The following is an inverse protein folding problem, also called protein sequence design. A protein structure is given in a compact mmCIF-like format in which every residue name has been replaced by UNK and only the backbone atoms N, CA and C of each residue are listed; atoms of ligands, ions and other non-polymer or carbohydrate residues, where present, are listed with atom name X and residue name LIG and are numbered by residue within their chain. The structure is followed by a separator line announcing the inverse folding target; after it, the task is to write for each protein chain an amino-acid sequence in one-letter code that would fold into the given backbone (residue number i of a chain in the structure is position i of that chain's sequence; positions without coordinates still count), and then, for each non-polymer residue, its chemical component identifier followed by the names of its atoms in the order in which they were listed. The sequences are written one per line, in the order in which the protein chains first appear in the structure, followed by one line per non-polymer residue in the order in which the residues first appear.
data_IF_825185866144
#
_entry.id   IF_825185866144
#
_cell.length_a   1.000
_cell.length_b   1.000
_cell.length_c   1.000
_cell.angle_alpha   90.00
_cell.angle_beta   90.00
_cell.angle_gamma   90.00
#
_symmetry.space_group_name_H-M   'P 1'
#
loop_
_entity.id
_entity.type
_entity.pdbx_description
1 polymer ?
#
# COMPACT_ATOMS: atom_id res chain seq x y z
N UNK A 1 -31.10 43.44 -39.45
CA UNK A 1 -29.87 42.59 -38.65
C UNK A 1 -28.81 42.43 -39.92
N UNK A 2 -27.79 43.01 -39.78
CA UNK A 2 -26.66 43.11 -40.92
C UNK A 2 -26.05 41.94 -40.81
N UNK A 3 -25.36 41.50 -41.85
CA UNK A 3 -24.06 40.76 -41.82
C UNK A 3 -22.97 41.87 -42.17
N UNK A 4 -21.53 42.06 -41.77
CA UNK A 4 -20.55 42.16 -41.65
C UNK A 4 -19.51 41.60 -41.82
N UNK A 5 -19.02 41.18 -42.69
CA UNK A 5 -17.75 40.51 -43.24
C UNK A 5 -16.45 41.28 -42.58
N UNK A 6 -15.51 41.41 -42.07
CA UNK A 6 -14.19 41.42 -41.40
C UNK A 6 -13.35 41.04 -42.24
N UNK A 7 -13.13 41.51 -43.55
CA UNK A 7 -11.95 41.07 -44.06
C UNK A 7 -10.42 42.20 -43.64
N UNK A 8 -9.88 41.44 -42.88
CA UNK A 8 -8.43 42.33 -42.39
C UNK A 8 -7.52 41.88 -43.38
N UNK A 9 -7.32 42.96 -44.16
CA UNK A 9 -5.94 42.82 -45.12
C UNK A 9 -4.94 43.52 -43.97
N UNK A 10 -4.26 42.44 -43.85
CA UNK A 10 -2.88 42.87 -43.45
C UNK A 10 -1.50 43.30 -44.15
N UNK A 11 -0.98 44.87 -43.70
CA UNK A 11 0.11 45.37 -44.81
C UNK A 11 1.20 44.46 -44.65
N UNK A 12 2.20 44.68 -45.69
CA UNK A 12 3.31 43.36 -46.34
C UNK A 12 4.54 43.67 -45.46
N UNK A 13 4.74 42.65 -44.78
CA UNK A 13 5.86 42.72 -44.13
C UNK A 13 7.52 42.87 -44.88
N UNK A 14 8.38 44.10 -44.60
CA UNK A 14 9.92 43.69 -45.15
C UNK A 14 10.84 42.07 -45.27
N UNK A 15 11.32 42.13 -46.19
CA UNK A 15 11.76 40.76 -46.67
C UNK A 15 13.46 40.77 -45.87
N UNK A 16 13.55 40.38 -44.82
CA UNK A 16 14.53 39.75 -44.27
C UNK A 16 14.70 39.44 -42.90
N UNK A 17 14.00 38.47 -42.24
CA UNK A 17 14.14 37.42 -40.93
C UNK A 17 14.03 36.02 -41.68
N UNK A 18 14.65 35.43 -40.67
CA UNK A 18 14.60 33.86 -40.93
C UNK A 18 13.25 33.48 -39.56
N UNK A 19 12.76 32.64 -39.48
CA UNK A 19 11.79 32.48 -38.80
C UNK A 19 12.47 31.75 -37.42
N UNK A 20 12.59 32.50 -36.89
CA UNK A 20 12.75 31.72 -35.41
C UNK A 20 12.14 30.50 -34.75
N UNK A 21 12.79 29.32 -34.74
CA UNK A 21 11.77 27.98 -34.43
C UNK A 21 11.12 28.09 -32.55
N UNK A 22 9.55 28.02 -32.55
CA UNK A 22 9.01 28.22 -31.41
C UNK A 22 9.57 27.34 -30.48
N UNK A 23 9.39 28.27 -29.11
CA UNK A 23 9.82 27.39 -27.63
C UNK A 23 9.31 25.94 -27.36
N UNK A 24 10.48 24.67 -27.64
CA UNK A 24 10.44 23.45 -27.43
C UNK A 24 8.96 23.45 -25.59
N UNK A 25 8.04 22.84 -26.35
CA UNK A 25 7.53 22.49 -25.30
C UNK A 25 7.51 21.02 -24.66
N UNK A 26 8.50 20.87 -23.11
CA UNK A 26 8.75 19.74 -23.03
C UNK A 26 7.97 18.63 -23.45
N UNK A 27 8.53 17.47 -24.28
CA UNK A 27 7.90 16.60 -25.41
C UNK A 27 7.27 15.74 -24.15
N UNK A 28 5.96 15.98 -23.76
CA UNK A 28 5.62 14.61 -22.70
C UNK A 28 5.69 13.03 -23.92
N UNK A 29 6.66 12.28 -23.40
CA UNK A 29 7.42 10.94 -23.73
C UNK A 29 5.94 10.21 -24.25
N UNK A 30 5.71 9.34 -25.15
CA UNK A 30 5.15 8.43 -25.42
C UNK A 30 5.19 7.70 -24.31
N UNK A 31 3.87 7.09 -23.58
CA UNK A 31 3.22 6.56 -22.21
C UNK A 31 4.08 5.26 -22.26
N UNK A 32 4.40 4.41 -23.33
CA UNK A 32 5.00 3.35 -24.06
C UNK A 32 6.12 2.66 -23.48
N UNK A 33 6.93 3.72 -22.60
CA UNK A 33 8.25 3.32 -21.58
C UNK A 33 8.34 4.05 -20.67
N UNK A 34 7.25 4.59 -19.79
CA UNK A 34 7.60 4.62 -18.40
C UNK A 34 7.66 3.21 -17.40
N UNK A 35 9.02 3.24 -17.34
CA UNK A 35 9.21 2.03 -16.35
C UNK A 35 8.95 1.82 -15.18
N UNK A 36 7.37 1.18 -15.33
CA UNK A 36 6.70 1.03 -13.64
C UNK A 36 7.52 0.46 -12.73
N UNK A 37 7.55 1.09 -11.11
CA UNK A 37 8.14 0.62 -10.17
C UNK A 37 8.16 -0.97 -10.56
N UNK A 38 9.41 -1.78 -10.45
CA UNK A 38 9.06 -3.35 -10.47
C UNK A 38 9.16 -3.75 -9.38
N UNK A 39 8.23 -3.74 -7.79
CA UNK A 39 8.21 -4.06 -7.03
C UNK A 39 9.16 -4.60 -6.16
N UNK A 40 8.61 -4.45 -4.78
CA UNK A 40 9.89 -4.92 -4.09
C UNK A 40 10.29 -6.35 -4.27
N UNK A 41 11.48 -6.93 -3.59
CA UNK A 41 11.72 -8.31 -4.10
C UNK A 41 11.05 -9.33 -3.41
N UNK A 42 10.90 -9.38 -2.40
CA UNK A 42 9.46 -10.10 -1.58
C UNK A 42 8.38 -10.54 -2.90
N UNK A 43 8.03 -9.80 -3.99
CA UNK A 43 6.73 -9.72 -4.71
C UNK A 43 7.08 -10.53 -5.46
N UNK A 44 8.69 -11.02 -5.70
CA UNK A 44 8.61 -11.80 -7.32
C UNK A 44 8.09 -13.38 -6.78
N UNK A 45 7.64 -13.74 -5.93
CA UNK A 45 7.50 -15.27 -5.44
C UNK A 45 6.00 -15.04 -5.31
N UNK A 46 5.67 -14.06 -4.63
CA UNK A 46 4.31 -14.17 -4.23
C UNK A 46 3.46 -14.44 -4.99
N UNK A 47 3.13 -13.79 -6.52
CA UNK A 47 2.06 -14.73 -7.71
C UNK A 47 2.13 -16.06 -7.49
N UNK A 48 3.30 -16.73 -7.48
CA UNK A 48 3.22 -18.11 -7.46
C UNK A 48 2.85 -18.66 -6.33
N UNK A 49 3.13 -18.82 -5.01
CA UNK A 49 2.72 -18.68 -3.71
C UNK A 49 1.18 -18.60 -3.34
N UNK A 50 0.38 -17.89 -3.73
CA UNK A 50 -0.50 -17.77 -3.38
C UNK A 50 -1.69 -17.99 -4.42
N UNK A 51 -0.88 -19.41 -5.14
CA UNK A 51 -2.00 -20.22 -6.16
C UNK A 51 -1.95 -21.35 -5.52
N UNK A 52 -1.22 -21.75 -4.52
CA UNK A 52 -1.04 -22.99 -3.51
C UNK A 52 -1.85 -22.86 -2.10
N UNK A 53 -2.82 -23.61 -2.51
CA UNK A 53 -4.25 -23.79 -1.38
C UNK A 53 -3.80 -24.15 -0.07
N UNK A 54 -3.90 -23.57 0.66
CA UNK A 54 -3.75 -23.81 2.38
C UNK A 54 -4.81 -24.67 3.06
N UNK A 55 -4.16 -25.57 3.31
CA UNK A 55 -5.09 -26.26 3.76
C UNK A 55 -5.38 -26.26 5.37
N UNK A 56 -6.12 -26.77 5.91
CA UNK A 56 -6.67 -26.29 7.63
C UNK A 56 -7.31 -27.73 7.73
N UNK A 57 -7.30 -28.31 9.27
CA UNK A 57 -7.74 -29.10 9.71
C UNK A 57 -8.98 -28.76 10.77
N UNK A 58 -10.10 -28.82 10.41
CA UNK A 58 -11.10 -29.12 11.21
C UNK A 58 -12.37 -27.80 10.47
N UNK A 59 -12.61 -26.91 11.71
CA UNK A 59 -13.48 -25.58 11.62
C UNK A 59 -12.79 -24.37 11.61
N UNK A 60 -12.54 -23.63 11.01
CA UNK A 60 -12.33 -22.07 10.87
C UNK A 60 -13.51 -21.05 11.05
N UNK A 61 -13.50 -20.37 12.18
CA UNK A 61 -14.50 -19.69 12.09
C UNK A 61 -14.01 -18.20 12.42
N UNK A 62 -13.83 -17.28 11.78
CA UNK A 62 -13.57 -16.03 11.59
C UNK A 62 -14.53 -14.69 11.64
N UNK A 63 -14.35 -13.99 12.87
CA UNK A 63 -15.53 -13.01 12.94
C UNK A 63 -14.75 -11.66 12.78
N UNK A 64 -15.08 -10.50 11.79
CA UNK A 64 -14.16 -9.53 11.57
C UNK A 64 -15.00 -8.41 11.75
N UNK A 65 -14.93 -7.59 12.89
CA UNK A 65 -16.11 -6.43 12.94
C UNK A 65 -14.84 -5.00 13.42
N UNK A 66 -15.48 -4.29 12.07
CA UNK A 66 -15.01 -2.96 12.67
C UNK A 66 -15.71 -1.73 13.38
N UNK A 67 -14.65 -1.03 14.10
CA UNK A 67 -15.56 -0.34 15.50
C UNK A 67 -15.41 1.30 14.85
N UNK A 68 -14.71 1.20 13.98
CA UNK A 68 -14.43 2.51 12.96
C UNK A 68 -13.99 2.35 11.88
N UNK A 69 -13.58 3.62 10.95
CA UNK A 69 -12.97 2.99 9.95
C UNK A 69 -11.45 2.78 10.20
N UNK A 70 -10.93 3.70 11.67
CA UNK A 70 -9.76 3.47 11.73
C UNK A 70 -9.30 2.45 12.82
N UNK A 71 -10.03 1.44 13.43
CA UNK A 71 -9.90 0.45 13.99
C UNK A 71 -10.94 -0.92 13.39
N UNK A 72 -10.21 -1.81 13.43
CA UNK A 72 -10.86 -3.15 13.46
C UNK A 72 -10.20 -4.11 14.24
N UNK A 73 -11.58 -5.21 14.65
CA UNK A 73 -10.89 -5.96 15.46
C UNK A 73 -11.06 -7.51 14.91
N UNK A 74 -10.63 -8.61 14.93
CA UNK A 74 -10.50 -9.72 14.68
C UNK A 74 -10.33 -10.73 15.77
N UNK A 75 -11.90 -11.52 15.49
CA UNK A 75 -11.85 -12.91 16.38
C UNK A 75 -11.79 -14.25 15.22
N UNK A 76 -10.52 -15.07 15.43
CA UNK A 76 -10.41 -16.05 14.63
C UNK A 76 -10.54 -17.63 15.56
N UNK A 77 -11.07 -18.80 15.72
CA UNK A 77 -11.34 -19.66 16.38
C UNK A 77 -11.01 -20.95 14.95
N UNK A 78 -9.98 -21.48 15.36
CA UNK A 78 -10.00 -22.80 14.80
C UNK A 78 -9.92 -24.19 15.86
N UNK A 79 -11.15 -24.65 15.42
CA UNK A 79 -11.70 -25.87 16.31
C UNK A 79 -10.58 -27.22 15.33
N UNK A 80 -9.53 -28.05 15.87
CA UNK A 80 -9.13 -28.93 14.70
C UNK A 80 -10.19 -30.61 15.55
N UNK A 81 -10.07 -31.01 14.29
CA UNK A 81 -10.70 -32.44 14.85
C UNK A 81 -10.32 -33.34 15.92
N UNK A 82 -8.83 -32.69 16.34
CA UNK A 82 -8.21 -33.70 17.53
C UNK A 82 -8.51 -32.56 18.78
N UNK A 83 -8.88 -33.28 20.08
CA UNK A 83 -9.50 -31.61 21.09
C UNK A 83 -8.44 -31.13 21.68
N UNK A 84 -6.70 -31.46 21.44
CA UNK A 84 -5.94 -30.69 22.13
C UNK A 84 -5.17 -29.38 21.11
N UNK A 85 -6.39 -28.93 20.09
CA UNK A 85 -5.45 -28.16 18.92
C UNK A 85 -6.42 -27.17 18.67
N UNK A 86 -7.90 -26.75 19.74
CA UNK A 86 -8.52 -25.45 19.51
C UNK A 86 -7.67 -24.37 19.98
N UNK A 87 -7.28 -23.53 18.81
CA UNK A 87 -6.88 -22.07 19.21
C UNK A 87 -7.73 -20.94 19.13
N UNK A 88 -8.04 -20.10 19.87
CA UNK A 88 -8.28 -19.18 19.46
C UNK A 88 -7.16 -17.88 19.69
N UNK A 89 -7.50 -16.89 18.34
CA UNK A 89 -6.76 -15.94 18.33
C UNK A 89 -7.52 -14.22 18.16
N UNK A 90 -7.13 -13.15 19.22
CA UNK A 90 -7.74 -12.05 18.74
C UNK A 90 -7.09 -11.29 18.40
N UNK A 91 -6.91 -10.65 17.00
CA UNK A 91 -6.82 -9.91 16.29
C UNK A 91 -7.05 -8.31 15.97
N UNK A 92 -6.12 -7.47 16.13
CA UNK A 92 -6.41 -6.04 16.12
C UNK A 92 -5.77 -5.35 14.88
N UNK A 93 -6.34 -4.32 14.36
CA UNK A 93 -5.75 -3.39 13.35
C UNK A 93 -6.15 -1.83 13.41
N UNK A 94 -5.02 -1.21 13.75
CA UNK A 94 -5.50 0.18 13.62
C UNK A 94 -4.70 1.05 12.68
N UNK A 95 -5.52 1.92 12.08
CA UNK A 95 -4.81 2.67 10.62
C UNK A 95 -4.89 3.92 11.13
N UNK A 96 -4.01 4.74 11.05
CA UNK A 96 -3.98 6.33 11.14
C UNK A 96 -4.33 7.18 10.22
N UNK A 97 -4.62 8.19 10.33
CA UNK A 97 -4.58 9.56 9.69
C UNK A 97 -4.04 10.07 8.59
N UNK A 98 -2.87 10.12 8.56
CA UNK A 98 -1.79 10.24 7.72
C UNK A 98 -1.83 9.78 6.40
N UNK A 99 -2.08 10.13 5.68
CA UNK A 99 -2.14 9.84 4.11
C UNK A 99 -0.64 10.11 3.36
N UNK A 100 0.38 8.92 3.24
CA UNK A 100 1.18 9.10 2.87
C UNK A 100 1.10 8.99 1.79
N UNK A 101 0.17 7.99 0.96
CA UNK A 101 0.67 8.39 -0.57
C UNK A 101 -1.27 7.84 -0.96
N UNK A 102 -1.24 7.49 -2.21
CA UNK A 102 -2.85 7.34 -2.96
C UNK A 102 -2.72 5.68 -2.24
N UNK A 103 -4.21 6.05 -1.31
CA UNK A 103 -4.59 5.00 -0.27
C UNK A 103 -3.64 4.51 0.70
N UNK A 104 -2.63 5.07 1.25
CA UNK A 104 -1.30 4.67 2.21
C UNK A 104 -1.45 5.38 3.16
N UNK A 105 -2.03 4.88 4.19
CA UNK A 105 -2.38 5.59 5.58
C UNK A 105 -1.10 5.21 6.65
N UNK A 106 -0.48 6.24 7.28
CA UNK A 106 0.20 5.67 8.36
C UNK A 106 -0.26 6.33 9.55
N UNK A 107 -0.01 5.99 10.79
CA UNK A 107 0.98 4.44 10.79
C UNK A 107 -0.21 3.32 11.06
N UNK A 108 0.13 2.50 10.37
CA UNK A 108 -0.52 1.11 10.68
C UNK A 108 -0.40 -0.02 11.19
N UNK A 109 -0.73 -0.34 12.47
CA UNK A 109 -0.62 -0.90 13.47
C UNK A 109 -1.60 -2.47 13.74
N UNK A 110 -0.90 -3.74 13.54
CA UNK A 110 -1.71 -5.11 13.33
C UNK A 110 -1.10 -5.57 14.46
N UNK A 111 -1.35 -6.30 15.20
CA UNK A 111 -1.83 -7.07 16.61
C UNK A 111 -2.70 -8.02 16.73
N UNK A 112 -2.04 -9.30 16.85
CA UNK A 112 -2.63 -10.64 17.10
C UNK A 112 -2.03 -11.08 18.16
N UNK A 113 -3.36 -11.94 19.06
CA UNK A 113 -2.93 -12.92 20.31
C UNK A 113 -3.50 -13.82 20.44
N UNK A 114 -2.95 -15.08 21.30
CA UNK A 114 -3.38 -15.85 21.60
C UNK A 114 -3.57 -16.04 22.83
N UNK A 115 -4.82 -16.89 23.76
CA UNK A 115 -4.62 -17.15 25.46
C UNK A 115 -3.33 -17.69 25.43
N UNK A 116 -2.45 -18.35 24.86
CA UNK A 116 -1.06 -19.41 25.42
C UNK A 116 0.26 -18.23 25.74
N UNK A 117 -0.49 -16.89 25.21
CA UNK A 117 0.68 -15.32 25.72
C UNK A 117 1.44 -15.48 24.16
N UNK A 118 1.28 -15.71 23.12
CA UNK A 118 2.06 -15.33 22.08
C UNK A 118 1.26 -14.27 21.77
N UNK A 119 2.38 -13.65 20.79
CA UNK A 119 2.06 -12.30 20.09
C UNK A 119 2.59 -11.90 19.12
N UNK A 120 1.65 -11.76 17.69
CA UNK A 120 2.53 -11.12 16.70
C UNK A 120 1.60 -10.15 16.33
N UNK A 121 3.03 -8.67 16.16
CA UNK A 121 2.78 -7.26 15.98
C UNK A 121 3.38 -6.69 14.98
N UNK A 122 3.03 -6.62 13.82
CA UNK A 122 3.71 -5.49 12.50
C UNK A 122 3.08 -3.74 12.97
N UNK A 123 4.06 -2.79 12.60
CA UNK A 123 4.12 -1.94 12.95
C UNK A 123 4.73 -1.58 11.46
N UNK A 124 4.01 -0.60 10.58
CA UNK A 124 4.26 0.07 9.39
C UNK A 124 4.25 1.84 9.68
N UNK A 125 4.71 2.40 9.89
CA UNK A 125 5.30 3.39 9.95
C UNK A 125 6.24 4.74 9.48
N UNK A 126 5.51 5.86 8.87
CA UNK A 126 6.47 6.55 7.94
C UNK A 126 7.03 7.74 9.50
N UNK A 127 8.01 7.90 9.78
CA UNK A 127 8.41 8.58 10.48
C UNK A 127 9.18 10.10 9.95
N UNK A 128 9.55 9.88 8.72
CA UNK A 128 9.83 11.32 7.74
C UNK A 128 9.63 11.63 6.69
N UNK A 129 10.11 11.87 5.75
CA UNK A 129 9.62 12.51 4.82
C UNK A 129 10.72 11.88 3.38
N UNK A 130 11.52 11.73 4.48
CA UNK A 130 12.78 11.11 3.12
C UNK A 130 12.69 9.56 3.34
N UNK A 131 11.88 9.22 3.97
CA UNK A 131 12.19 7.49 4.31
C UNK A 131 10.78 7.32 4.17
N UNK A 132 10.11 5.87 2.91
CA UNK A 132 8.73 5.59 2.37
C UNK A 132 8.18 5.15 3.14
N UNK A 133 8.94 4.02 4.20
CA UNK A 133 8.11 2.89 4.78
C UNK A 133 8.95 2.42 6.12
N UNK A 134 8.66 2.70 6.95
CA UNK A 134 9.23 1.75 8.42
C UNK A 134 8.26 0.40 8.97
N UNK A 135 8.56 -0.67 8.47
CA UNK A 135 8.17 -1.85 9.00
C UNK A 135 8.97 -2.87 10.15
N UNK A 136 8.04 -2.76 11.28
CA UNK A 136 8.58 -3.35 12.73
C UNK A 136 7.98 -4.37 12.70
N UNK A 137 8.10 -5.50 12.85
CA UNK A 137 7.60 -7.18 13.49
C UNK A 137 8.30 -7.83 14.62
N UNK A 138 7.68 -7.68 15.23
CA UNK A 138 7.78 -8.17 16.51
C UNK A 138 6.81 -9.11 17.11
N UNK A 139 7.62 -10.36 17.47
CA UNK A 139 7.20 -11.53 17.59
C UNK A 139 7.46 -12.24 19.30
N UNK A 140 6.40 -12.39 20.49
CA UNK A 140 6.50 -12.88 21.62
C UNK A 140 6.13 -14.87 21.17
N UNK A 141 6.66 -15.30 21.78
CA UNK A 141 6.26 -16.86 22.39
C UNK A 141 6.19 -16.79 23.91
N UNK A 142 5.24 -17.19 24.65
CA UNK A 142 5.24 -17.62 25.80
C UNK A 142 5.87 -17.02 26.59
N UNK A 143 5.92 -15.56 26.55
CA UNK A 143 6.30 -14.62 27.47
C UNK A 143 8.03 -14.28 27.48
N UNK A 144 8.54 -14.83 25.73
CA UNK A 144 10.03 -14.53 25.49
C UNK A 144 10.04 -13.96 24.14
N UNK A 145 10.67 -12.84 23.81
CA UNK A 145 11.00 -12.29 22.89
C UNK A 145 11.29 -13.41 21.65
N UNK A 146 10.76 -14.01 20.37
CA UNK A 146 11.25 -14.79 20.08
C UNK A 146 11.92 -14.20 18.65
N UNK A 147 11.31 -12.95 18.01
CA UNK A 147 12.19 -12.34 17.02
C UNK A 147 11.61 -10.83 16.93
N UNK A 148 12.58 -10.01 16.94
CA UNK A 148 12.14 -8.52 16.53
C UNK A 148 13.04 -8.43 14.74
N UNK A 149 12.23 -7.80 14.04
CA UNK A 149 12.67 -7.47 12.68
C UNK A 149 12.16 -6.03 12.30
N UNK A 150 12.97 -5.02 12.07
CA UNK A 150 13.03 -4.02 11.42
C UNK A 150 13.71 -3.51 10.28
N UNK A 151 13.01 -3.20 9.24
CA UNK A 151 13.20 -3.00 7.40
C UNK A 151 12.89 -1.79 7.30
N UNK A 152 13.50 -0.76 6.78
CA UNK A 152 13.13 0.32 6.57
C UNK A 152 13.63 0.60 4.98
N UNK A 153 12.72 1.01 4.41
CA UNK A 153 12.70 1.56 3.01
C UNK A 153 12.72 2.96 2.60
N UNK A 154 13.87 3.34 1.40
CA UNK A 154 13.96 4.83 1.40
C UNK A 154 13.36 5.20 0.23
#
# INVERSE_FOLDING_TARGET
MGNVQASSNLPPLPPNMTPIPPPTTPQKLPPENRIENPGSVEELHKKCKELFPMTFEGIRLVINKGLSNHFFVSHSLLIGATSQTSNYKFGSTFVGTNQVGPGDFSPLLIGDIDPRGNISTNVNVQPWDNVKNQNLILSFKSFKTNGVQTTAEI
#
